data_IF_320971076976
#
_entry.id   IF_320971076976
#
_cell.length_a   1.000
_cell.length_b   1.000
_cell.length_c   1.000
_cell.angle_alpha   90.00
_cell.angle_beta   90.00
_cell.angle_gamma   90.00
#
_symmetry.space_group_name_H-M   'P 1'
#
loop_
_entity.id
_entity.type
_entity.pdbx_description
1 polymer ?
#
# COMPACT_ATOMS: atom_id res chain seq x y z
N UNK A 1 -16.99 14.49 -7.98
CA UNK A 1 -17.29 14.11 -6.87
C UNK A 1 -16.18 14.64 -5.96
N UNK A 2 -17.39 14.95 -4.73
CA UNK A 2 -16.65 15.75 -3.75
C UNK A 2 -15.63 15.17 -2.55
N UNK A 3 -14.80 13.98 -2.78
CA UNK A 3 -13.89 13.08 -2.06
C UNK A 3 -13.21 13.65 -1.00
N UNK A 4 -14.71 13.82 0.00
CA UNK A 4 -13.65 14.10 1.40
C UNK A 4 -12.74 13.42 1.98
N UNK A 5 -12.76 11.97 1.57
CA UNK A 5 -11.16 11.36 2.00
C UNK A 5 -10.35 10.71 0.56
N UNK A 6 -9.23 10.34 1.02
CA UNK A 6 -8.29 9.78 0.21
C UNK A 6 -9.30 8.17 -0.62
N UNK A 7 -9.22 8.76 -2.34
CA UNK A 7 -10.09 7.51 -3.04
C UNK A 7 -8.54 6.97 -3.54
N UNK A 8 -8.97 4.99 -4.06
CA UNK A 8 -8.48 4.26 -4.78
C UNK A 8 -8.05 5.39 -6.16
N UNK A 9 -7.04 5.25 -7.34
CA UNK A 9 -7.14 5.25 -8.51
C UNK A 9 -8.46 4.61 -9.16
N UNK A 10 -9.55 4.98 -9.92
CA UNK A 10 -10.26 4.49 -10.73
C UNK A 10 -9.95 3.52 -11.68
N UNK A 11 -10.79 2.55 -12.33
CA UNK A 11 -10.28 1.65 -13.53
C UNK A 11 -10.73 2.52 -14.70
N UNK A 12 -11.61 3.16 -14.61
CA UNK A 12 -12.25 4.10 -16.04
C UNK A 12 -11.27 5.33 -16.04
N UNK A 13 -10.23 5.78 -15.24
CA UNK A 13 -9.43 6.85 -15.16
C UNK A 13 -7.84 5.98 -15.60
N UNK A 14 -7.43 4.74 -15.13
CA UNK A 14 -6.18 4.18 -15.39
C UNK A 14 -6.09 2.38 -15.50
N UNK A 15 -6.24 1.84 -16.45
CA UNK A 15 -6.35 0.39 -16.37
C UNK A 15 -5.76 -0.42 -14.85
N UNK A 16 -6.23 -1.42 -14.17
CA UNK A 16 -5.69 -1.65 -12.84
C UNK A 16 -4.71 -2.61 -12.91
N UNK A 17 -3.84 -3.06 -13.95
CA UNK A 17 -2.92 -3.38 -14.35
C UNK A 17 -1.38 -2.51 -14.29
N UNK A 18 -2.09 -1.02 -14.71
CA UNK A 18 -1.18 0.06 -14.51
C UNK A 18 -1.05 0.94 -13.27
N UNK A 19 -0.10 1.95 -13.53
CA UNK A 19 0.05 2.48 -12.06
C UNK A 19 1.19 2.02 -10.95
N UNK A 20 1.10 2.86 -9.94
CA UNK A 20 2.28 2.73 -9.02
C UNK A 20 1.26 1.31 -8.07
N UNK A 21 1.99 0.41 -7.61
CA UNK A 21 1.59 -1.11 -6.73
C UNK A 21 1.16 -0.39 -5.51
N UNK A 22 0.83 0.73 -4.73
CA UNK A 22 0.50 1.18 -3.44
C UNK A 22 -0.89 0.08 -3.28
N UNK A 23 -1.09 0.17 -2.13
CA UNK A 23 -2.22 -1.20 -1.36
C UNK A 23 -3.33 -0.69 -1.27
N UNK A 24 -4.56 -1.35 -2.09
CA UNK A 24 -5.63 -0.76 -2.65
C UNK A 24 -5.86 0.72 -3.79
N UNK A 25 -4.39 0.73 -4.42
CA UNK A 25 -4.09 1.61 -5.46
C UNK A 25 -4.31 3.49 -4.72
N UNK A 26 -4.33 3.55 -3.66
CA UNK A 26 -4.49 4.46 -2.41
C UNK A 26 -3.35 5.66 -2.93
N UNK A 27 -3.37 6.59 -2.39
CA UNK A 27 -2.33 7.54 -2.33
C UNK A 27 -1.03 7.38 -1.14
N UNK A 28 0.14 7.32 -1.52
CA UNK A 28 1.00 7.60 -0.76
C UNK A 28 1.15 8.76 -0.04
N UNK A 29 1.25 8.77 0.99
CA UNK A 29 1.37 9.71 2.22
C UNK A 29 2.56 9.80 2.75
N UNK A 30 3.27 11.43 3.26
CA UNK A 30 4.17 11.14 4.32
C UNK A 30 3.45 11.04 6.07
N UNK A 31 4.69 10.47 7.02
CA UNK A 31 4.37 9.97 7.91
C UNK A 31 3.73 11.43 8.71
N UNK A 32 3.59 12.81 8.61
CA UNK A 32 3.60 13.76 8.90
C UNK A 32 2.26 14.11 8.20
N UNK A 33 1.79 13.66 7.40
CA UNK A 33 0.35 13.59 6.87
C UNK A 33 -0.62 13.66 7.79
N UNK A 34 -1.78 14.69 7.77
CA UNK A 34 -3.54 14.27 8.36
C UNK A 34 -3.82 13.07 8.00
N UNK A 35 -3.50 11.96 8.27
CA UNK A 35 -4.83 10.61 8.05
C UNK A 35 -4.92 10.05 9.60
N UNK A 36 -6.56 10.08 9.52
CA UNK A 36 -7.35 9.37 10.62
C UNK A 36 -7.19 7.44 10.19
N UNK A 37 -6.42 6.93 9.31
CA UNK A 37 -6.03 5.53 8.61
C UNK A 37 -4.53 5.41 7.78
N UNK A 38 -3.73 5.04 8.63
CA UNK A 38 -2.66 4.50 7.37
C UNK A 38 -2.21 3.22 7.16
N UNK A 39 -1.76 2.74 5.91
CA UNK A 39 -1.58 0.84 5.61
C UNK A 39 -0.09 1.44 5.75
N UNK A 40 0.92 0.70 6.71
CA UNK A 40 1.85 0.17 6.64
C UNK A 40 2.46 -0.97 6.56
N UNK A 41 3.15 -1.47 5.25
CA UNK A 41 4.01 -2.42 5.58
C UNK A 41 5.28 -2.70 5.92
N UNK A 42 5.42 -3.58 7.22
CA UNK A 42 6.93 -4.06 7.75
C UNK A 42 7.52 -5.27 6.86
N UNK A 43 8.43 -4.76 6.63
CA UNK A 43 9.46 -6.03 5.96
C UNK A 43 10.57 -6.81 6.64
N UNK A 44 10.10 -7.38 7.33
CA UNK A 44 10.69 -7.67 8.66
C UNK A 44 10.78 -9.45 8.40
N UNK A 45 12.02 -10.26 8.52
CA UNK A 45 11.83 -11.95 8.40
C UNK A 45 13.04 -12.00 9.47
N UNK A 46 14.17 -11.63 9.84
CA UNK A 46 15.38 -11.97 10.29
C UNK A 46 15.14 -12.34 11.83
N UNK A 47 14.06 -12.42 12.44
CA UNK A 47 13.80 -13.46 13.22
C UNK A 47 13.45 -14.88 12.66
N UNK A 48 12.91 -15.05 11.69
CA UNK A 48 12.79 -16.34 11.64
C UNK A 48 13.45 -17.40 11.48
N UNK A 49 12.75 -18.63 12.19
CA UNK A 49 13.84 -19.74 12.32
C UNK A 49 13.73 -20.96 11.16
N UNK A 50 13.50 -20.96 10.14
CA UNK A 50 13.46 -22.05 9.23
C UNK A 50 13.29 -21.52 7.62
N UNK A 51 12.41 -21.11 7.40
CA UNK A 51 12.47 -20.51 6.05
C UNK A 51 12.10 -19.32 6.23
N UNK A 52 12.98 -17.94 5.46
CA UNK A 52 13.17 -16.94 5.24
C UNK A 52 12.00 -16.24 3.80
N UNK A 53 11.72 -14.83 3.81
CA UNK A 53 11.21 -14.33 2.78
C UNK A 53 10.35 -13.72 3.15
N UNK A 54 9.52 -13.75 4.05
CA UNK A 54 8.36 -13.31 4.57
C UNK A 54 8.88 -11.30 4.69
N UNK A 55 10.01 -11.15 4.18
CA UNK A 55 10.43 -10.02 4.36
C UNK A 55 9.92 -9.01 2.82
N UNK A 56 9.34 -10.12 1.90
CA UNK A 56 8.79 -9.73 0.68
C UNK A 56 7.22 -9.95 0.26
N UNK A 57 6.62 -10.09 1.65
CA UNK A 57 5.18 -10.24 1.60
C UNK A 57 4.64 -8.97 1.78
N UNK A 58 4.76 -7.62 1.74
CA UNK A 58 4.37 -6.58 1.80
C UNK A 58 3.87 -5.91 0.45
N UNK A 59 4.96 -6.33 -0.31
CA UNK A 59 5.23 -5.79 -1.57
C UNK A 59 4.81 -6.65 -2.40
N UNK A 60 3.87 -8.35 -2.26
CA UNK A 60 3.29 -8.91 -3.17
C UNK A 60 1.68 -9.06 -2.86
N UNK A 61 1.29 -8.46 -1.37
CA UNK A 61 -0.06 -7.96 -1.16
C UNK A 61 -0.55 -6.58 -2.09
#
# INVERSE_FOLDING_TARGET
MNAKYNQPLGGNEMPRFAGPGTMFRLQVGSVASELDIAIVGVPLDVGTSNRAGTRFGPREI
#
